data_IF_619926033364
#
_entry.id   IF_619926033364
#
_cell.length_a   1.000
_cell.length_b   1.000
_cell.length_c   1.000
_cell.angle_alpha   90.00
_cell.angle_beta   90.00
_cell.angle_gamma   90.00
#
_symmetry.space_group_name_H-M   'P 1'
#
loop_
_entity.id
_entity.type
_entity.pdbx_description
1 polymer ?
#
# COMPACT_ATOMS: atom_id res chain seq x y z
N UNK A 1 -4.82 25.48 -15.17
CA UNK A 1 -3.66 24.49 -14.53
C UNK A 1 -3.63 23.14 -13.36
N UNK A 2 -2.96 22.17 -13.76
CA UNK A 2 -3.40 20.91 -12.79
C UNK A 2 -2.62 21.66 -11.59
N UNK A 3 -3.52 21.33 -10.43
CA UNK A 3 -2.65 21.47 -9.43
C UNK A 3 -1.92 20.54 -8.83
N UNK A 4 -0.11 20.33 -8.57
CA UNK A 4 0.74 19.38 -8.50
C UNK A 4 0.46 18.29 -6.99
N UNK A 5 -0.37 17.45 -7.16
CA UNK A 5 -0.29 17.34 -5.68
C UNK A 5 0.70 16.63 -4.96
N UNK A 6 0.60 15.97 -3.91
CA UNK A 6 1.70 15.36 -2.82
C UNK A 6 2.41 14.81 -3.63
N UNK A 7 3.87 14.86 -3.17
CA UNK A 7 4.94 14.04 -3.47
C UNK A 7 5.39 12.80 -3.05
N UNK A 8 5.26 11.54 -3.00
CA UNK A 8 5.86 10.49 -2.27
C UNK A 8 6.85 9.99 -3.16
N UNK A 9 7.64 9.09 -2.34
CA UNK A 9 8.52 8.10 -3.00
C UNK A 9 8.09 6.41 -2.39
N UNK A 10 8.17 5.70 -3.27
CA UNK A 10 8.12 3.93 -2.79
C UNK A 10 9.14 3.62 -3.59
N UNK A 11 10.17 2.77 -2.43
CA UNK A 11 11.21 2.04 -2.90
C UNK A 11 10.91 -0.01 -2.87
N UNK A 12 11.04 0.20 -3.64
CA UNK A 12 10.76 -1.56 -3.87
C UNK A 12 12.17 -2.71 -3.86
N UNK A 13 11.90 -3.10 -2.75
CA UNK A 13 13.19 -4.65 -2.62
C UNK A 13 12.37 -5.80 -2.33
N UNK A 14 13.12 -6.77 -3.76
CA UNK A 14 12.76 -7.52 -4.11
C UNK A 14 12.64 -8.83 -3.38
N UNK A 15 13.06 -8.76 -2.54
CA UNK A 15 13.80 -10.45 -1.86
C UNK A 15 13.08 -10.87 -0.78
N UNK A 16 12.67 -11.64 -0.53
CA UNK A 16 11.91 -12.62 0.57
C UNK A 16 13.09 -14.26 0.86
N UNK A 17 12.76 -14.75 2.28
CA UNK A 17 13.44 -15.27 2.23
C UNK A 17 12.84 -16.50 1.81
N UNK A 18 11.29 -16.60 1.51
CA UNK A 18 10.30 -17.79 0.72
C UNK A 18 9.76 -16.75 0.62
N UNK A 19 9.22 -17.18 -0.85
CA UNK A 19 7.66 -16.27 -1.59
C UNK A 19 6.65 -17.26 -1.09
N UNK A 20 5.15 -16.59 -0.87
CA UNK A 20 4.20 -17.31 -0.12
C UNK A 20 3.51 -17.65 -1.15
N UNK A 21 2.87 -18.93 -0.75
CA UNK A 21 1.53 -19.28 -2.11
C UNK A 21 0.79 -18.39 -2.83
N UNK A 22 0.57 -17.53 -2.06
CA UNK A 22 -0.89 -16.46 -2.26
C UNK A 22 -0.34 -15.25 -3.05
N UNK A 23 1.34 -14.98 -2.77
CA UNK A 23 1.80 -13.33 -3.19
C UNK A 23 2.19 -13.73 -4.74
N UNK A 24 1.64 -12.21 -5.58
CA UNK A 24 1.56 -11.67 -6.46
C UNK A 24 2.74 -10.52 -6.79
N UNK A 25 3.18 -10.15 -5.30
CA UNK A 25 4.39 -9.21 -6.06
C UNK A 25 5.34 -9.37 -6.23
N UNK A 26 5.94 -8.65 -6.84
CA UNK A 26 7.34 -8.48 -7.64
C UNK A 26 8.27 -9.27 -6.71
N UNK A 27 8.17 -10.02 -5.94
CA UNK A 27 9.04 -10.55 -4.65
C UNK A 27 10.01 -12.09 -5.66
N UNK A 28 11.08 -12.22 -5.07
CA UNK A 28 12.32 -13.03 -5.72
C UNK A 28 12.69 -14.27 -4.11
N UNK A 29 12.47 -15.53 -4.27
CA UNK A 29 12.84 -16.26 -2.81
C UNK A 29 14.42 -15.45 -3.17
N UNK A 30 15.01 -15.83 -2.15
CA UNK A 30 16.62 -15.41 -1.56
C UNK A 30 17.53 -16.91 -1.80
N UNK A 31 18.50 -16.66 -2.89
CA UNK A 31 19.28 -17.42 -3.31
C UNK A 31 20.74 -17.24 -3.23
N UNK A 32 21.49 -17.62 -1.87
CA UNK A 32 22.57 -17.18 -1.07
C UNK A 32 22.49 -15.23 -0.60
N UNK A 33 23.56 -14.69 -0.57
CA UNK A 33 23.70 -13.48 0.56
C UNK A 33 22.82 -12.64 -0.78
N UNK A 34 21.83 -11.31 -0.05
CA UNK A 34 21.67 -10.57 -0.87
C UNK A 34 22.60 -9.16 -1.15
N UNK A 35 22.70 -8.81 -2.39
CA UNK A 35 23.82 -7.67 -2.41
C UNK A 35 23.48 -6.03 -2.28
N UNK A 36 23.31 -5.93 -0.95
CA UNK A 36 22.24 -5.04 -0.24
C UNK A 36 23.50 -3.93 -0.21
N UNK A 37 24.63 -3.51 -0.77
CA UNK A 37 25.26 -1.99 -0.86
C UNK A 37 25.00 -1.74 -2.62
N UNK A 38 25.48 -3.15 -3.32
CA UNK A 38 25.05 -2.44 -4.91
C UNK A 38 23.80 -2.39 -5.46
N UNK A 39 22.92 -2.74 -4.41
CA UNK A 39 21.43 -2.86 -4.62
C UNK A 39 21.06 -0.94 -4.07
N UNK A 40 21.69 -0.66 -2.98
CA UNK A 40 21.05 0.67 -2.40
C UNK A 40 21.60 1.74 -3.70
N UNK A 41 23.30 1.62 -4.11
CA UNK A 41 23.87 2.04 -5.10
C UNK A 41 23.16 1.99 -6.33
N UNK A 42 22.37 1.28 -6.98
CA UNK A 42 21.42 1.12 -8.17
C UNK A 42 20.14 1.67 -7.73
N UNK A 43 19.58 1.91 -6.47
CA UNK A 43 18.31 2.31 -6.33
C UNK A 43 18.72 4.23 -6.19
N UNK A 44 19.92 4.49 -5.49
CA UNK A 44 20.06 5.82 -5.73
C UNK A 44 20.84 6.46 -6.87
N UNK A 45 21.23 5.46 -7.89
CA UNK A 45 21.36 6.11 -9.44
C UNK A 45 19.88 6.05 -9.97
N UNK A 46 18.97 5.27 -9.97
CA UNK A 46 17.13 5.36 -10.34
C UNK A 46 16.59 6.49 -10.01
N UNK A 47 16.78 6.50 -8.39
CA UNK A 47 16.37 8.16 -8.15
C UNK A 47 17.12 9.02 -8.95
N UNK A 48 18.01 9.21 -8.89
CA UNK A 48 18.56 10.08 -9.80
C UNK A 48 18.45 10.53 -11.29
N UNK A 49 18.08 9.22 -12.15
CA UNK A 49 17.81 9.15 -13.37
C UNK A 49 16.49 9.79 -13.28
N UNK A 50 15.56 9.50 -12.68
CA UNK A 50 13.95 9.65 -12.32
C UNK A 50 13.95 11.38 -12.09
N UNK A 51 14.43 11.97 -11.23
CA UNK A 51 14.62 13.38 -11.01
C UNK A 51 15.04 14.36 -11.76
N UNK A 52 16.03 13.32 -12.96
CA UNK A 52 16.70 14.03 -14.19
C UNK A 52 15.58 14.16 -15.25
N UNK A 53 15.22 13.06 -14.96
CA UNK A 53 13.99 12.38 -16.25
C UNK A 53 12.49 13.30 -16.17
N UNK A 54 11.75 13.43 -15.37
CA UNK A 54 10.55 14.44 -14.71
C UNK A 54 11.02 15.51 -13.67
N UNK A 55 12.11 16.32 -13.78
CA UNK A 55 12.57 17.60 -13.19
C UNK A 55 11.46 18.48 -13.60
N UNK A 56 10.70 18.27 -14.76
CA UNK A 56 9.29 19.46 -14.28
C UNK A 56 8.10 19.43 -13.67
N UNK A 57 8.13 17.79 -13.55
CA UNK A 57 7.13 17.92 -12.58
C UNK A 57 7.74 17.72 -11.04
N UNK A 58 9.04 17.57 -10.69
CA UNK A 58 9.26 17.39 -9.40
C UNK A 58 9.78 18.73 -8.30
N UNK A 59 10.63 19.40 -9.90
CA UNK A 59 10.76 20.95 -8.97
C UNK A 59 10.34 21.50 -7.78
N UNK A 60 11.22 22.03 -7.34
CA UNK A 60 10.88 22.59 -5.69
C UNK A 60 9.46 21.85 -4.64
N UNK A 61 9.32 20.38 -5.02
CA UNK A 61 8.68 19.45 -4.20
C UNK A 61 9.41 18.96 -3.46
N UNK A 62 8.72 18.58 -1.85
CA UNK A 62 9.63 17.69 -1.16
C UNK A 62 8.51 16.88 -0.89
N UNK A 63 9.51 15.26 -0.52
CA UNK A 63 8.92 14.36 -0.24
C UNK A 63 7.59 14.38 1.45
N UNK A 64 6.70 14.16 1.06
CA UNK A 64 5.65 13.59 1.79
C UNK A 64 5.70 12.34 2.59
N UNK A 65 5.83 11.42 1.87
CA UNK A 65 6.06 10.13 2.59
C UNK A 65 7.28 9.11 1.48
N UNK A 66 7.50 8.38 2.67
CA UNK A 66 8.82 7.27 2.03
C UNK A 66 7.99 5.80 2.18
N UNK A 67 7.69 5.31 1.38
CA UNK A 67 7.36 3.70 2.15
C UNK A 67 8.56 2.80 0.84
N UNK A 68 9.04 1.80 2.15
CA UNK A 68 9.99 0.88 1.58
C UNK A 68 9.44 -0.48 2.12
N UNK A 69 8.83 -0.83 0.27
CA UNK A 69 8.26 -1.88 0.63
C UNK A 69 8.69 -3.37 -0.54
N UNK A 70 7.68 -4.20 -1.04
CA UNK A 70 7.73 -5.01 -1.90
C UNK A 70 7.95 -6.61 -1.62
N UNK A 71 8.94 -7.41 -1.38
CA UNK A 71 9.51 -8.67 -0.86
C UNK A 71 9.24 -8.22 1.13
N UNK A 72 10.46 -8.13 1.23
CA UNK A 72 10.88 -8.45 2.79
C UNK A 72 11.70 -7.36 3.03
N UNK A 73 11.86 -6.34 3.28
CA UNK A 73 12.41 -4.97 3.42
C UNK A 73 13.22 -5.01 4.75
N UNK A 74 12.81 -5.47 5.68
CA UNK A 74 13.85 -5.88 6.86
C UNK A 74 14.57 -7.06 6.83
N UNK A 75 15.01 -7.22 5.95
CA UNK A 75 16.03 -8.63 5.08
C UNK A 75 17.09 -7.46 5.13
N UNK A 76 17.56 -6.33 5.14
CA UNK A 76 18.28 -5.35 4.91
C UNK A 76 18.79 -4.60 6.45
N UNK A 77 20.00 -4.39 6.46
CA UNK A 77 20.17 -4.43 7.74
C UNK A 77 20.37 -2.40 8.11
N UNK A 78 19.93 -2.06 9.09
CA UNK A 78 20.03 -0.82 9.80
C UNK A 78 20.41 0.28 9.76
N UNK A 79 22.23 -0.02 9.33
CA UNK A 79 22.87 0.57 8.45
C UNK A 79 22.90 0.59 6.86
N UNK A 80 22.57 0.16 6.15
CA UNK A 80 21.84 0.08 5.15
C UNK A 80 20.85 0.90 4.82
N UNK A 81 19.64 0.72 5.49
CA UNK A 81 18.68 1.30 5.50
C UNK A 81 18.98 2.85 5.94
N UNK A 82 19.60 3.39 6.65
CA UNK A 82 20.01 4.48 7.27
C UNK A 82 21.10 5.08 5.88
N UNK A 83 22.07 4.55 5.35
CA UNK A 83 22.69 5.32 4.27
C UNK A 83 21.67 5.43 2.89
N UNK A 84 20.69 4.44 2.82
CA UNK A 84 19.81 5.29 1.85
C UNK A 84 18.94 6.04 2.09
N UNK A 85 18.24 6.08 3.34
CA UNK A 85 17.55 7.50 3.73
C UNK A 85 18.35 8.59 3.47
N UNK A 86 19.82 8.70 4.01
CA UNK A 86 21.30 9.76 4.01
C UNK A 86 20.54 10.51 2.95
N UNK A 87 21.42 9.27 1.85
CA UNK A 87 21.36 9.79 0.33
C UNK A 87 20.24 10.46 -0.64
N UNK A 88 18.82 9.49 0.03
CA UNK A 88 18.15 10.17 -0.86
C UNK A 88 17.89 11.72 -0.65
N UNK A 89 18.11 11.77 0.97
CA UNK A 89 17.89 13.13 1.59
C UNK A 89 18.52 14.48 0.94
N UNK A 90 19.66 14.00 0.96
CA UNK A 90 20.88 15.01 -0.27
C UNK A 90 20.18 15.34 -2.15
N UNK A 91 19.38 14.63 -2.68
CA UNK A 91 18.94 14.55 -4.01
C UNK A 91 17.66 14.82 -4.03
N UNK A 92 16.28 14.65 -2.78
CA UNK A 92 15.48 16.08 -2.69
C UNK A 92 15.26 15.70 -1.53
N UNK A 93 14.61 16.95 -0.84
CA UNK A 93 13.91 17.43 0.61
C UNK A 93 12.90 16.38 1.00
N UNK A 94 13.02 16.71 2.22
CA UNK A 94 11.79 15.96 2.71
C UNK A 94 11.02 17.11 3.52
N UNK A 95 9.80 16.79 3.79
CA UNK A 95 8.66 17.89 4.80
C UNK A 95 9.36 17.38 6.19
N UNK A 96 8.87 18.58 7.13
CA UNK A 96 9.20 18.42 8.20
C UNK A 96 8.99 17.03 9.49
N UNK A 97 7.68 16.76 8.64
CA UNK A 97 6.37 15.94 9.51
C UNK A 97 6.50 14.64 8.77
N UNK A 98 7.45 14.01 7.57
CA UNK A 98 7.64 12.72 6.62
C UNK A 98 7.15 11.83 7.69
N UNK A 99 6.37 11.04 7.05
CA UNK A 99 6.27 9.71 7.27
C UNK A 99 7.04 8.44 6.16
N UNK A 100 8.12 7.70 7.19
CA UNK A 100 8.88 6.77 6.31
C UNK A 100 8.57 5.42 6.67
N UNK A 101 7.63 4.38 6.25
CA UNK A 101 7.06 3.06 6.06
C UNK A 101 8.01 2.39 5.78
N UNK A 102 8.45 1.16 6.81
CA UNK A 102 9.11 0.41 6.36
C UNK A 102 8.57 -1.10 6.33
N UNK A 103 8.25 -2.33 5.62
CA UNK A 103 7.61 -3.72 5.47
C UNK A 103 8.73 -4.24 6.35
N UNK A 104 8.37 -5.40 7.34
CA UNK A 104 9.06 -6.15 8.28
C UNK A 104 8.07 -7.50 7.90
N UNK A 105 8.94 -8.74 8.18
CA UNK A 105 8.37 -10.14 8.77
C UNK A 105 8.03 -9.87 10.18
N UNK A 106 7.52 -10.44 11.26
CA UNK A 106 7.65 -10.47 12.25
C UNK A 106 8.72 -11.54 13.40
N UNK A 107 9.45 -12.20 12.03
CA UNK A 107 10.66 -12.93 12.49
C UNK A 107 11.75 -11.98 13.48
N UNK A 108 12.39 -13.24 14.42
CA UNK A 108 13.00 -12.80 15.52
C UNK A 108 13.99 -11.74 15.59
N UNK A 109 14.71 -12.39 14.03
CA UNK A 109 15.62 -11.27 13.71
C UNK A 109 15.21 -10.07 13.31
N UNK A 110 14.61 -9.92 12.28
CA UNK A 110 13.83 -8.65 12.17
C UNK A 110 13.22 -8.14 13.05
N UNK A 111 12.82 -8.29 13.94
CA UNK A 111 12.22 -7.11 15.19
C UNK A 111 13.36 -6.95 16.26
N UNK A 112 14.64 -7.77 16.18
CA UNK A 112 15.39 -6.95 16.79
C UNK A 112 16.45 -5.98 16.26
N UNK A 113 16.00 -5.64 15.16
CA UNK A 113 16.80 -4.47 14.29
C UNK A 113 15.66 -3.34 14.11
N UNK A 114 14.74 -3.50 15.20
CA UNK A 114 13.46 -2.03 14.88
C UNK A 114 13.87 -0.82 15.57
N UNK A 115 14.67 -0.73 16.63
CA UNK A 115 15.51 -0.03 17.08
C UNK A 115 16.17 0.62 16.37
N UNK A 116 17.42 -0.46 15.59
CA UNK A 116 18.38 0.35 14.53
C UNK A 116 16.96 0.88 13.42
N UNK A 117 16.44 0.62 13.18
CA UNK A 117 15.43 1.09 11.64
C UNK A 117 15.18 2.77 12.25
N UNK A 118 14.44 2.58 13.58
CA UNK A 118 14.08 3.86 14.40
C UNK A 118 15.23 5.14 14.03
N UNK A 119 16.37 4.59 14.56
CA UNK A 119 17.65 5.32 14.66
C UNK A 119 17.99 5.95 13.06
N UNK A 120 17.53 5.12 12.45
CA UNK A 120 18.19 5.24 10.63
C UNK A 120 16.74 6.10 10.15
N UNK A 121 15.97 6.83 11.03
CA UNK A 121 14.61 7.67 10.46
C UNK A 121 13.25 7.06 10.22
N UNK A 122 13.40 5.68 9.78
CA UNK A 122 11.97 4.85 9.98
C UNK A 122 10.87 5.45 10.84
N UNK A 123 9.60 5.94 10.90
CA UNK A 123 9.13 6.74 11.50
C UNK A 123 7.60 5.18 11.85
N UNK A 124 7.25 4.46 11.09
CA UNK A 124 6.17 3.43 10.88
C UNK A 124 6.74 2.56 10.66
N UNK A 125 6.46 1.20 10.83
CA UNK A 125 6.80 -0.40 10.32
C UNK A 125 5.37 -0.97 10.24
N UNK A 126 5.47 -1.54 9.29
CA UNK A 126 4.18 -2.67 8.36
C UNK A 126 4.90 -3.87 8.94
N UNK A 127 4.07 -4.53 10.15
CA UNK A 127 4.03 -6.12 9.77
C UNK A 127 3.18 -7.11 9.14
N UNK A 128 3.71 -7.94 8.45
CA UNK A 128 3.03 -8.94 7.71
C UNK A 128 2.91 -10.19 8.57
N UNK A 129 1.86 -9.71 9.44
CA UNK A 129 1.52 -11.29 10.81
C UNK A 129 0.78 -12.26 9.81
N UNK A 130 -0.04 -11.91 9.39
CA UNK A 130 -1.75 -12.21 8.82
C UNK A 130 -2.23 -12.99 9.36
N UNK A 131 -2.00 -13.39 10.31
CA UNK A 131 -2.44 -14.58 11.24
C UNK A 131 -2.11 -14.95 12.72
N UNK A 132 -2.78 -15.08 13.63
CA UNK A 132 -2.28 -15.80 14.91
C UNK A 132 -2.70 -17.17 15.22
N UNK A 133 -2.95 -17.97 14.33
CA UNK A 133 -3.04 -19.10 13.69
C UNK A 133 -2.13 -19.70 13.32
N UNK A 134 -1.19 -20.65 13.88
CA UNK A 134 0.03 -21.61 13.47
C UNK A 134 -0.42 -22.28 12.30
N UNK A 135 -1.43 -22.97 13.11
CA UNK A 135 -1.82 -23.84 11.43
C UNK A 135 -2.63 -23.44 9.82
N UNK A 136 -3.00 -21.78 9.74
CA UNK A 136 -2.88 -20.83 9.04
C UNK A 136 -1.88 -20.51 8.49
N UNK A 137 -1.01 -20.00 9.01
CA UNK A 137 0.19 -19.15 8.66
C UNK A 137 1.28 -20.75 8.27
N UNK A 138 1.00 -21.62 8.76
CA UNK A 138 1.62 -23.10 7.89
C UNK A 138 1.08 -22.88 6.32
N UNK A 139 -0.08 -22.81 6.00
CA UNK A 139 -0.99 -23.02 4.70
C UNK A 139 -0.49 -21.44 4.02
N UNK A 140 -0.39 -20.85 4.86
CA UNK A 140 0.07 -19.41 4.22
C UNK A 140 1.21 -19.32 4.14
N UNK A 141 2.12 -20.45 3.46
CA UNK A 141 3.57 -20.62 3.80
C UNK A 141 4.57 -19.09 4.54
N UNK A 142 4.37 -19.08 5.58
CA UNK A 142 4.84 -18.09 6.84
C UNK A 142 5.80 -18.74 7.20
N UNK A 143 7.00 -18.28 7.74
CA UNK A 143 8.08 -18.94 8.08
C UNK A 143 8.37 -18.61 9.78
N UNK A 144 7.19 -17.40 10.22
CA UNK A 144 6.74 -17.17 11.65
C UNK A 144 5.59 -17.74 12.26
N UNK A 145 5.95 -17.58 13.62
CA UNK A 145 4.63 -18.54 14.32
C UNK A 145 4.34 -17.09 15.07
N UNK A 146 2.61 -17.91 15.67
CA UNK A 146 2.58 -16.73 16.89
C UNK A 146 2.64 -16.40 18.11
N UNK A 147 3.67 -16.76 18.07
CA UNK A 147 4.46 -16.17 19.59
C UNK A 147 5.81 -15.42 19.00
N UNK A 148 6.16 -15.22 17.86
CA UNK A 148 7.19 -14.28 17.37
C UNK A 148 6.28 -13.07 16.74
N UNK A 149 5.42 -13.58 16.16
CA UNK A 149 4.82 -12.49 15.85
C UNK A 149 4.13 -11.48 16.93
N UNK A 150 3.53 -11.87 18.13
CA UNK A 150 3.14 -11.57 19.44
C UNK A 150 4.70 -10.70 20.02
N UNK A 151 5.87 -11.34 19.72
CA UNK A 151 6.93 -10.90 19.97
C UNK A 151 7.44 -9.67 19.36
N UNK A 152 7.08 -9.72 17.70
CA UNK A 152 7.83 -8.72 17.35
C UNK A 152 6.90 -7.36 17.88
N UNK A 153 5.61 -7.50 17.79
CA UNK A 153 4.43 -6.48 18.19
C UNK A 153 4.75 -5.80 19.22
N UNK A 154 5.32 -6.14 20.49
CA UNK A 154 6.36 -5.80 21.64
C UNK A 154 7.22 -5.20 21.77
N UNK A 155 8.42 -5.67 20.33
CA UNK A 155 9.30 -4.75 20.33
C UNK A 155 9.12 -3.99 19.44
N UNK A 156 7.91 -4.09 18.65
CA UNK A 156 7.59 -2.44 18.05
C UNK A 156 7.25 -1.26 19.09
N UNK A 157 6.40 -1.61 19.94
CA UNK A 157 5.81 -0.77 21.14
C UNK A 157 7.21 -0.39 21.71
N UNK A 158 8.16 -0.64 22.47
CA UNK A 158 9.19 -0.32 22.71
C UNK A 158 10.33 0.01 22.14
N UNK A 159 10.27 0.32 20.69
CA UNK A 159 11.07 0.97 19.82
C UNK A 159 11.29 2.08 19.97
N UNK A 160 10.24 2.82 20.09
CA UNK A 160 10.33 4.65 19.60
C UNK A 160 9.52 4.53 18.37
N UNK A 161 9.23 3.93 17.69
CA UNK A 161 8.40 4.26 16.54
C UNK A 161 6.97 5.10 16.82
N UNK A 162 6.96 6.26 15.85
CA UNK A 162 5.44 6.81 16.29
C UNK A 162 4.16 6.19 15.68
N UNK A 163 4.52 5.08 15.05
CA UNK A 163 3.39 4.23 14.55
C UNK A 163 3.71 2.89 14.21
N UNK A 164 2.60 1.55 14.19
CA UNK A 164 3.23 0.53 13.22
C UNK A 164 1.79 0.45 13.09
N UNK A 165 2.03 -0.43 12.12
CA UNK A 165 0.66 -1.46 11.53
C UNK A 165 0.90 -3.05 11.80
N UNK A 166 -0.40 -3.54 11.66
CA UNK A 166 -0.33 -5.22 11.96
C UNK A 166 -1.10 -5.54 10.55
N UNK A 167 -0.69 -6.46 9.49
CA UNK A 167 -1.37 -6.51 8.64
C UNK A 167 -1.78 -8.17 8.77
N UNK A 168 -3.31 -7.92 8.72
CA UNK A 168 -4.24 -9.19 9.25
C UNK A 168 -4.81 -9.83 7.97
N UNK A 169 -5.13 -10.81 7.54
CA UNK A 169 -6.02 -11.52 6.42
C UNK A 169 -7.07 -12.55 6.97
N UNK A 170 -8.25 -12.41 6.13
CA UNK A 170 -9.31 -13.21 6.67
C UNK A 170 -9.44 -14.00 5.30
N UNK A 171 -10.49 -15.21 5.96
CA UNK A 171 -11.38 -16.15 4.84
C UNK A 171 -9.73 -17.10 3.70
N UNK A 172 -9.20 -17.08 4.98
CA UNK A 172 -8.23 -18.10 4.90
C UNK A 172 -8.29 -19.69 4.84
N UNK A 173 -7.34 -20.48 3.93
CA UNK A 173 -7.87 -22.16 3.73
C UNK A 173 -8.42 -22.27 5.25
N UNK A 174 -9.56 -23.03 5.00
CA UNK A 174 -10.30 -23.14 6.04
C UNK A 174 -10.52 -22.42 7.01
N UNK A 175 -10.81 -21.20 6.89
CA UNK A 175 -10.87 -20.65 8.47
C UNK A 175 -12.49 -20.83 8.69
N UNK A 176 -12.65 -21.05 9.74
CA UNK A 176 -13.38 -20.20 10.29
C UNK A 176 -14.11 -18.78 10.74
N UNK A 177 -15.33 -18.71 11.15
CA UNK A 177 -15.59 -17.08 11.92
C UNK A 177 -14.80 -16.91 12.88
N UNK A 178 -15.18 -18.19 13.76
CA UNK A 178 -14.44 -17.60 15.11
C UNK A 178 -12.78 -17.70 15.30
N UNK A 179 -12.05 -18.47 14.14
CA UNK A 179 -10.84 -18.63 14.01
C UNK A 179 -10.25 -17.05 13.59
N UNK A 180 -11.35 -16.37 12.25
CA UNK A 180 -11.32 -15.03 12.25
C UNK A 180 -11.48 -14.03 13.11
N UNK A 181 -12.49 -13.88 13.87
CA UNK A 181 -12.44 -12.88 14.59
C UNK A 181 -11.67 -13.06 16.11
N UNK A 182 -11.20 -14.40 16.30
CA UNK A 182 -10.19 -14.68 17.41
C UNK A 182 -8.56 -13.83 16.77
N UNK A 183 -8.18 -13.93 15.69
CA UNK A 183 -7.41 -12.90 15.31
C UNK A 183 -7.47 -11.70 15.32
N UNK A 184 -8.85 -11.16 15.16
CA UNK A 184 -8.88 -9.85 15.68
C UNK A 184 -8.65 -9.24 17.22
N UNK A 185 -9.29 -10.55 17.92
CA UNK A 185 -9.65 -10.01 19.39
C UNK A 185 -7.89 -10.42 19.45
N UNK A 186 -7.00 -11.29 19.16
CA UNK A 186 -5.68 -10.81 19.79
C UNK A 186 -5.02 -9.58 19.36
N UNK A 187 -5.41 -8.93 17.18
CA UNK A 187 -4.59 -8.22 17.44
C UNK A 187 -4.92 -7.00 18.38
N UNK A 188 -6.06 -6.45 18.90
CA UNK A 188 -6.74 -6.00 19.32
C UNK A 188 -6.18 -5.43 21.03
N UNK A 189 -5.80 -6.90 21.35
CA UNK A 189 -5.16 -6.96 22.61
C UNK A 189 -3.77 -6.09 22.77
N UNK A 190 -3.26 -7.17 21.38
CA UNK A 190 -1.86 -6.06 21.52
C UNK A 190 -2.12 -4.53 21.05
N UNK A 191 -3.11 -3.75 21.07
CA UNK A 191 -3.21 -2.84 20.79
C UNK A 191 -2.49 -2.00 19.32
N UNK A 192 -2.41 -2.24 18.45
CA UNK A 192 -1.88 -1.66 17.76
C UNK A 192 -2.35 0.20 17.18
N UNK A 193 -2.08 0.96 16.67
CA UNK A 193 -2.73 2.01 16.54
C UNK A 193 -3.23 1.48 14.83
N UNK A 194 -2.75 1.08 14.09
CA UNK A 194 -3.15 0.61 12.81
C UNK A 194 -3.42 -0.67 12.48
N UNK A 195 -4.35 -1.15 11.81
CA UNK A 195 -4.84 -2.58 11.41
C UNK A 195 -5.01 -2.58 10.11
N UNK A 196 -4.67 -3.28 9.46
CA UNK A 196 -5.15 -3.48 8.08
C UNK A 196 -5.18 -5.10 7.98
N UNK A 197 -6.40 -5.47 7.40
CA UNK A 197 -7.37 -6.35 7.36
C UNK A 197 -8.50 -6.57 6.25
N UNK A 198 -7.53 -7.32 5.73
CA UNK A 198 -8.03 -7.94 3.74
C UNK A 198 -8.23 -9.17 3.91
N UNK A 199 -9.22 -9.86 2.51
CA UNK A 199 -9.59 -10.65 2.14
C UNK A 199 -8.35 -11.47 1.71
N UNK A 200 -8.32 -12.97 1.83
CA UNK A 200 -7.47 -13.60 0.76
C UNK A 200 -7.92 -13.87 -0.60
N UNK A 201 -7.35 -12.99 -1.48
CA UNK A 201 -7.53 -13.30 -3.19
C UNK A 201 -6.84 -14.19 -3.84
N UNK A 202 -7.53 -14.79 -4.53
CA UNK A 202 -6.16 -15.68 -5.69
C UNK A 202 -6.04 -14.93 -6.79
N UNK A 203 -4.95 -14.82 -6.57
CA UNK A 203 -4.19 -14.13 -7.46
C UNK A 203 -3.83 -14.62 -8.47
N UNK A 204 -3.61 -13.93 -10.59
CA UNK A 204 -3.31 -14.56 -11.29
C UNK A 204 -1.67 -14.91 -11.03
N UNK A 205 -1.01 -16.07 -11.64
CA UNK A 205 0.40 -16.29 -11.91
C UNK A 205 0.43 -16.78 -10.35
N UNK A 206 -0.34 -17.13 -9.28
CA UNK A 206 0.42 -17.54 -8.34
C UNK A 206 0.26 -18.93 -8.02
N UNK A 207 0.79 -19.33 -7.04
CA UNK A 207 0.62 -20.89 -6.03
C UNK A 207 -0.95 -21.42 -6.25
N UNK A 208 -1.25 -20.65 -5.17
CA UNK A 208 -2.68 -20.79 -5.05
C UNK A 208 -3.66 -21.00 -6.09
N UNK A 209 -2.91 -20.14 -7.23
CA UNK A 209 -4.19 -19.84 -8.68
C UNK A 209 -4.05 -21.31 -9.10
N UNK A 210 -2.71 -21.73 -9.18
CA UNK A 210 -2.31 -22.79 -9.32
C UNK A 210 -2.97 -24.15 -9.15
N UNK A 211 -2.92 -24.50 -7.67
CA UNK A 211 -3.36 -25.24 -6.97
C UNK A 211 -4.70 -24.44 -5.91
N UNK A 212 -5.49 -24.38 -6.16
CA UNK A 212 -6.42 -23.61 -5.08
C UNK A 212 -7.05 -24.40 -3.83
N UNK A 213 -6.62 -23.08 -2.52
CA UNK A 213 -6.77 -24.46 -1.54
C UNK A 213 -8.24 -23.93 -1.81
N UNK A 214 -8.87 -24.76 -0.53
CA UNK A 214 -10.54 -24.68 0.09
C UNK A 214 -10.31 -23.52 0.78
N UNK A 215 -11.30 -22.47 0.42
CA UNK A 215 -12.22 -20.86 1.25
C UNK A 215 -13.17 -20.99 1.77
N UNK A 216 -13.52 -20.44 2.93
CA UNK A 216 -14.77 -20.12 3.38
C UNK A 216 -15.42 -19.93 2.04
N UNK A 217 -16.71 -20.43 1.80
CA UNK A 217 -18.16 -19.73 0.63
C UNK A 217 -18.52 -17.83 1.08
N UNK A 218 -18.96 -17.80 0.33
CA UNK A 218 -18.96 -16.20 0.18
C UNK A 218 -20.40 -15.57 1.17
N UNK A 219 -20.63 -16.46 1.69
CA UNK A 219 -22.19 -16.30 2.58
C UNK A 219 -21.44 -16.30 4.25
N UNK A 220 -19.96 -17.11 4.39
CA UNK A 220 -18.49 -17.30 5.75
C UNK A 220 -18.07 -15.88 5.36
N UNK A 221 -17.81 -15.52 4.36
CA UNK A 221 -16.79 -14.54 3.60
C UNK A 221 -17.73 -13.04 4.84
N UNK A 222 -18.91 -13.14 4.53
CA UNK A 222 -19.93 -12.23 4.94
C UNK A 222 -19.92 -12.09 6.00
N UNK A 223 -20.05 -13.08 6.23
CA UNK A 223 -20.01 -13.18 8.37
C UNK A 223 -19.13 -12.58 8.54
N UNK A 224 -18.03 -13.41 8.03
CA UNK A 224 -16.48 -13.04 8.99
C UNK A 224 -15.92 -11.17 8.79
N UNK A 225 -16.77 -10.73 7.76
CA UNK A 225 -16.30 -9.05 7.40
C UNK A 225 -17.27 -8.41 8.31
N UNK A 226 -18.56 -8.89 8.31
CA UNK A 226 -19.65 -8.06 9.12
C UNK A 226 -19.24 -7.92 11.36
N UNK A 227 -19.12 -9.47 11.11
CA UNK A 227 -18.63 -9.28 12.57
C UNK A 227 -16.93 -9.04 12.72
N UNK A 228 -15.97 -8.76 11.96
CA UNK A 228 -14.94 -8.37 11.98
C UNK A 228 -15.21 -6.96 12.22
N UNK A 229 -15.69 -6.20 11.28
CA UNK A 229 -16.19 -4.77 11.14
C UNK A 229 -16.59 -4.19 12.28
N UNK A 230 -17.54 -5.05 13.25
CA UNK A 230 -18.16 -4.92 13.95
C UNK A 230 -17.39 -4.42 15.47
N UNK A 231 -16.67 -5.96 15.67
CA UNK A 231 -15.70 -5.63 16.37
C UNK A 231 -14.53 -5.07 16.43
N UNK A 232 -13.67 -4.63 15.30
CA UNK A 232 -12.89 -3.26 15.10
C UNK A 232 -13.32 -2.18 15.58
N UNK A 233 -14.62 -1.94 14.65
CA UNK A 233 -14.72 -0.35 15.35
C UNK A 233 -15.55 -0.26 16.79
N UNK A 234 -15.89 -1.78 17.50
CA UNK A 234 -16.68 -1.25 18.67
C UNK A 234 -15.15 -1.57 19.85
N UNK A 235 -13.98 -1.85 19.30
CA UNK A 235 -12.48 -1.62 19.80
C UNK A 235 -11.63 -0.44 19.75
N UNK A 236 -12.78 0.57 18.81
CA UNK A 236 -12.01 2.00 19.15
C UNK A 236 -11.50 2.55 17.33
N UNK A 237 -11.41 1.39 16.76
CA UNK A 237 -10.59 1.14 15.11
C UNK A 237 -11.72 2.05 14.17
N UNK A 238 -10.97 3.34 13.53
CA UNK A 238 -12.02 3.82 12.09
C UNK A 238 -11.40 3.54 11.02
N UNK A 239 -12.45 2.56 10.14
CA UNK A 239 -11.88 1.84 8.96
C UNK A 239 -11.98 3.71 7.90
N UNK A 240 -11.26 3.97 7.13
CA UNK A 240 -10.60 4.61 6.63
C UNK A 240 -10.57 4.29 4.93
N UNK A 241 -10.44 3.68 4.77
CA UNK A 241 -10.10 2.71 3.24
C UNK A 241 -10.65 1.46 3.47
N UNK A 242 -10.68 0.65 2.62
CA UNK A 242 -11.56 -0.52 2.06
C UNK A 242 -11.31 -1.82 3.08
N UNK A 243 -9.56 -1.57 3.13
CA UNK A 243 -9.07 -2.53 4.22
C UNK A 243 -8.17 -2.24 5.13
N UNK A 244 -8.25 -1.06 5.38
CA UNK A 244 -7.79 -0.31 6.64
C UNK A 244 -8.57 0.22 7.75
N UNK A 245 -8.09 -0.37 9.16
CA UNK A 245 -8.65 0.60 10.54
C UNK A 245 -7.42 1.16 10.96
N UNK A 246 -7.47 2.39 11.16
CA UNK A 246 -6.66 2.98 12.24
C UNK A 246 -7.71 3.95 13.69
N UNK A 247 -6.26 4.13 14.63
CA UNK A 247 -6.84 5.11 16.15
C UNK A 247 -7.14 6.34 15.36
N UNK A 248 -7.53 7.36 15.75
CA UNK A 248 -7.35 8.77 15.44
C UNK A 248 -5.98 9.02 15.37
N UNK A 249 -5.38 10.37 14.16
CA UNK A 249 -3.99 10.55 13.56
C UNK A 249 -3.31 8.97 13.33
N UNK A 250 -3.57 8.08 12.97
CA UNK A 250 -2.89 6.91 12.73
C UNK A 250 -2.87 6.27 11.67
N UNK A 251 -3.62 7.02 10.64
CA UNK A 251 -3.91 6.64 9.23
C UNK A 251 -2.50 6.60 8.38
N UNK A 252 -2.21 5.97 7.58
CA UNK A 252 -1.17 5.45 6.79
C UNK A 252 -1.34 6.77 6.08
N UNK A 253 -0.55 7.83 5.93
CA UNK A 253 -0.21 9.11 5.36
C UNK A 253 0.51 8.81 4.17
N UNK A 254 1.40 8.00 3.76
CA UNK A 254 1.58 7.07 2.09
C UNK A 254 0.29 6.54 1.10
N UNK A 255 -0.16 5.72 2.28
CA UNK A 255 -1.50 5.05 1.30
C UNK A 255 -2.50 6.57 0.81
N UNK A 256 -3.06 6.99 1.96
CA UNK A 256 -3.78 8.51 1.59
C UNK A 256 -3.23 9.09 0.78
N UNK A 257 -2.21 9.44 0.35
CA UNK A 257 -1.51 10.21 -0.66
C UNK A 257 -1.61 9.55 -1.98
N UNK A 258 -1.69 8.04 -2.07
CA UNK A 258 -1.98 7.15 -3.20
C UNK A 258 -3.51 7.29 -3.19
N UNK A 259 -4.30 6.88 -2.17
CA UNK A 259 -5.61 6.71 -2.62
C UNK A 259 -6.48 8.48 -2.69
N UNK A 260 -5.49 9.03 -2.27
CA UNK A 260 -6.24 10.96 -2.96
C UNK A 260 -5.56 11.13 -4.31
N UNK A 261 -5.44 10.26 -5.13
CA UNK A 261 -4.46 10.45 -6.56
C UNK A 261 -3.36 11.62 -6.32
N UNK A 262 -2.30 11.06 -5.40
CA UNK A 262 -1.22 11.69 -5.37
C UNK A 262 -0.20 11.51 -6.08
N UNK A 263 0.98 12.12 -5.88
CA UNK A 263 2.00 11.57 -6.79
C UNK A 263 2.72 10.90 -6.50
N UNK A 264 3.76 9.79 -6.79
CA UNK A 264 4.27 9.32 -6.26
C UNK A 264 5.66 8.69 -7.10
N UNK A 265 7.52 9.33 -6.64
CA UNK A 265 8.21 8.50 -7.55
C UNK A 265 8.90 6.82 -6.91
N UNK A 266 8.93 6.22 -8.14
CA UNK A 266 9.25 4.90 -7.83
C UNK A 266 10.54 4.41 -8.15
N UNK A 267 11.29 3.71 -7.00
CA UNK A 267 12.81 3.04 -7.42
C UNK A 267 12.60 1.92 -7.10
N UNK A 268 13.42 1.01 -7.63
CA UNK A 268 13.34 -0.28 -6.94
C UNK A 268 12.80 -1.25 -7.96
N UNK A 269 13.51 -2.84 -8.26
CA UNK A 269 13.13 -3.45 -9.23
C UNK A 269 11.34 -3.81 -9.33
N UNK A 270 10.64 -3.23 -10.31
CA UNK A 270 9.36 -3.80 -10.15
C UNK A 270 8.93 -2.65 -9.84
N UNK A 271 9.19 -1.55 -9.38
CA UNK A 271 8.75 -0.54 -9.18
C UNK A 271 7.41 0.03 -9.74
N UNK A 272 6.24 0.96 -9.47
CA UNK A 272 5.48 1.87 -10.36
C UNK A 272 5.23 3.20 -9.66
N UNK A 273 5.18 3.95 -10.38
CA UNK A 273 5.00 5.22 -10.41
C UNK A 273 3.85 6.14 -10.87
N UNK A 274 3.33 7.32 -10.31
CA UNK A 274 2.70 8.10 -11.58
C UNK A 274 3.43 9.50 -11.09
N UNK A 275 3.37 10.92 -11.95
CA UNK A 275 3.58 12.01 -11.82
C UNK A 275 2.78 13.06 -12.53
N UNK A 276 2.08 14.05 -12.52
CA UNK A 276 1.37 15.04 -13.03
C UNK A 276 2.49 15.98 -13.06
N UNK A 277 2.39 16.49 -14.67
CA UNK A 277 3.21 17.82 -15.05
C UNK A 277 3.02 18.83 -14.83
N UNK A 278 3.24 20.34 -14.98
CA UNK A 278 2.32 21.65 -14.57
C UNK A 278 2.25 21.87 -16.36
N UNK A 279 2.15 20.94 -17.92
CA UNK A 279 1.27 21.33 -18.58
C UNK A 279 0.19 20.52 -18.96
N UNK A 280 -0.31 19.45 -17.88
CA UNK A 280 -1.68 18.87 -17.84
C UNK A 280 -1.19 17.63 -17.91
N UNK A 281 0.21 16.82 -18.49
CA UNK A 281 0.21 15.54 -18.33
C UNK A 281 0.27 14.82 -16.90
N UNK A 282 0.20 13.81 -17.07
CA UNK A 282 -0.23 12.35 -16.00
C UNK A 282 0.51 11.45 -16.70
N UNK A 283 2.00 11.03 -16.30
CA UNK A 283 2.08 9.90 -16.56
C UNK A 283 2.59 8.31 -15.45
N UNK A 284 2.11 7.61 -15.76
CA UNK A 284 2.32 6.02 -15.45
C UNK A 284 3.68 5.69 -15.73
N UNK A 285 4.47 5.60 -14.82
CA UNK A 285 5.65 4.60 -15.47
C UNK A 285 6.16 3.39 -14.32
N UNK A 286 7.19 2.07 -14.89
CA UNK A 286 7.37 0.97 -14.02
C UNK A 286 8.62 0.66 -14.80
N UNK A 287 9.33 -0.19 -13.18
CA UNK A 287 10.54 -0.38 -13.59
C UNK A 287 11.62 -1.67 -13.96
N UNK A 288 12.17 -2.23 -14.27
CA UNK A 288 12.42 -3.80 -14.34
C UNK A 288 12.17 -4.62 -13.73
N UNK A 289 11.30 -5.34 -13.99
CA UNK A 289 11.06 -6.85 -13.12
C UNK A 289 11.79 -7.50 -12.42
N UNK A 290 12.96 -7.83 -13.29
CA UNK A 290 14.32 -8.72 -12.72
C UNK A 290 15.07 -8.13 -12.21
N UNK A 291 15.48 -8.69 -11.02
CA UNK A 291 16.81 -8.43 -10.06
C UNK A 291 17.79 -8.26 -10.92
N UNK A 292 18.45 -9.09 -11.91
CA UNK A 292 19.77 -9.13 -12.31
C UNK A 292 19.20 -8.02 -13.80
N UNK A 293 18.41 -7.42 -13.96
CA UNK A 293 18.23 -6.61 -15.57
C UNK A 293 18.61 -5.10 -14.17
N UNK A 294 17.93 -4.64 -13.47
CA UNK A 294 17.71 -3.64 -12.48
C UNK A 294 19.23 -3.61 -12.29
N UNK A 295 19.97 -4.65 -11.55
CA UNK A 295 21.63 -4.61 -11.17
C UNK A 295 22.16 -4.31 -12.43
N UNK A 296 21.90 -4.33 -13.76
CA UNK A 296 22.64 -3.62 -15.13
C UNK A 296 22.62 -2.18 -15.51
N UNK A 297 21.52 -1.35 -14.08
CA UNK A 297 21.45 -0.07 -14.81
C UNK A 297 20.40 0.21 -15.66
N UNK A 298 19.38 -1.20 -16.24
CA UNK A 298 18.40 -1.09 -16.79
C UNK A 298 16.84 -0.84 -16.18
N UNK A 299 16.43 0.63 -15.41
CA UNK A 299 16.24 0.68 -14.47
C UNK A 299 14.60 1.13 -14.72
N UNK A 300 14.35 1.86 -16.34
CA UNK A 300 12.90 2.50 -16.92
C UNK A 300 12.34 0.88 -17.85
N UNK A 301 11.18 0.34 -17.20
CA UNK A 301 10.48 -0.97 -18.17
C UNK A 301 9.84 -0.26 -19.05
N UNK A 302 9.04 0.90 -18.62
CA UNK A 302 7.63 1.20 -19.30
C UNK A 302 7.42 3.15 -18.79
N UNK A 303 6.81 3.49 -19.61
CA UNK A 303 6.37 4.99 -19.65
C UNK A 303 5.37 5.37 -20.74
N UNK A 304 3.98 5.60 -19.99
CA UNK A 304 2.81 5.93 -20.74
C UNK A 304 2.36 7.10 -20.56
N UNK A 305 1.84 7.96 -20.79
CA UNK A 305 0.60 9.05 -20.27
C UNK A 305 -0.59 8.77 -20.36
N UNK A 306 -1.34 9.11 -19.72
CA UNK A 306 -2.74 8.49 -18.91
C UNK A 306 -3.73 9.71 -19.62
N UNK A 307 -4.11 9.01 -21.25
CA UNK A 307 -5.14 9.76 -22.16
C UNK A 307 -6.10 10.42 -20.95
N UNK A 308 -6.49 11.23 -21.66
CA UNK A 308 -7.93 11.89 -21.00
C UNK A 308 -9.19 11.56 -20.78
N UNK A 309 -9.31 10.45 -21.54
CA UNK A 309 -10.27 9.63 -21.29
C UNK A 309 -10.63 8.63 -20.07
N UNK A 310 -9.31 8.42 -20.04
CA UNK A 310 -9.27 7.51 -18.85
C UNK A 310 -9.17 7.96 -17.56
N UNK A 311 -8.66 9.21 -17.42
CA UNK A 311 -8.41 9.90 -16.29
C UNK A 311 -9.85 9.79 -15.31
N UNK A 312 -10.68 10.09 -15.29
CA UNK A 312 -12.04 9.70 -14.82
C UNK A 312 -11.94 8.39 -14.18
N UNK A 313 -11.31 7.23 -14.69
CA UNK A 313 -11.65 5.89 -14.16
C UNK A 313 -10.39 5.69 -12.92
N UNK A 314 -9.45 6.37 -13.18
CA UNK A 314 -7.94 6.12 -12.82
C UNK A 314 -8.41 6.74 -11.24
N UNK A 315 -8.81 8.42 -11.64
CA UNK A 315 -9.17 8.93 -10.27
C UNK A 315 -9.96 8.51 -9.45
N UNK A 316 -11.31 7.68 -9.85
CA UNK A 316 -12.34 7.32 -9.09
C UNK A 316 -11.81 5.81 -8.59
N UNK A 317 -11.17 4.91 -9.13
CA UNK A 317 -10.69 4.11 -8.58
C UNK A 317 -9.51 4.04 -7.68
N UNK A 318 -9.15 5.21 -7.07
CA UNK A 318 -8.02 5.67 -5.97
C UNK A 318 -8.92 6.21 -4.93
N UNK A 319 -9.75 7.19 -5.43
CA UNK A 319 -10.83 7.87 -4.63
C UNK A 319 -12.18 7.29 -3.65
N UNK A 320 -12.87 6.15 -4.53
CA UNK A 320 -13.42 5.50 -3.64
C UNK A 320 -12.89 4.71 -2.95
N UNK A 321 -11.53 4.41 -2.95
CA UNK A 321 -11.53 3.68 -2.20
C UNK A 321 -11.22 4.16 -0.37
N UNK A 322 -11.31 5.58 -0.42
CA UNK A 322 -11.39 5.97 0.71
C UNK A 322 -12.83 6.40 1.52
N UNK A 323 -13.38 6.29 2.75
CA UNK A 323 -14.18 6.41 2.96
C UNK A 323 -14.98 7.87 3.57
N UNK A 324 -14.06 8.70 3.21
CA UNK A 324 -14.21 9.86 3.12
C UNK A 324 -14.87 10.93 1.88
N UNK A 325 -15.22 12.13 2.06
CA UNK A 325 -16.06 12.82 1.36
C UNK A 325 -15.00 13.16 0.19
N UNK A 326 -15.23 13.16 -0.96
CA UNK A 326 -14.19 13.28 -2.48
C UNK A 326 -14.63 14.56 -2.68
N UNK A 327 -13.75 16.13 -2.40
CA UNK A 327 -14.32 17.09 -2.87
C UNK A 327 -14.25 17.35 -4.44
N UNK A 328 -15.14 17.84 -4.94
CA UNK A 328 -15.40 18.01 -6.57
C UNK A 328 -14.39 18.55 -7.25
N UNK A 329 -13.98 19.73 -6.47
CA UNK A 329 -12.31 20.05 -6.92
C UNK A 329 -11.57 19.59 -7.25
N UNK A 330 -11.43 18.45 -6.20
CA UNK A 330 -9.82 17.99 -6.62
C UNK A 330 -10.39 16.69 -7.81
N UNK A 331 -11.24 16.87 -8.53
CA UNK A 331 -11.20 15.92 -9.84
C UNK A 331 -10.96 16.76 -10.65
N UNK A 332 -11.53 18.04 -10.61
CA UNK A 332 -11.08 19.20 -11.84
C UNK A 332 -9.80 19.69 -11.88
N UNK A 333 -8.45 19.65 -9.98
CA UNK A 333 -7.36 20.04 -10.00
C UNK A 333 -6.50 19.17 -10.04
N UNK A 334 -6.45 17.64 -10.62
CA UNK A 334 -5.72 16.69 -10.66
C UNK A 334 -5.94 15.97 -12.13
N UNK A 335 -6.83 16.04 -12.37
CA UNK A 335 -7.37 15.56 -13.69
C UNK A 335 -7.25 16.46 -15.23
N UNK A 336 -7.57 17.54 -14.77
CA UNK A 336 -7.88 18.64 -15.21
C UNK A 336 -8.95 18.44 -16.22
N UNK A 337 -9.86 17.67 -15.73
CA UNK A 337 -11.11 17.65 -16.80
C UNK A 337 -12.33 18.16 -15.70
N UNK A 338 -13.69 18.72 -16.50
CA UNK A 338 -14.47 19.58 -15.93
C UNK A 338 -15.54 18.78 -15.44
N UNK A 339 -16.39 18.93 -14.14
CA UNK A 339 -16.99 18.14 -13.46
C UNK A 339 -18.10 17.95 -14.28
N UNK A 340 -18.32 18.47 -15.59
CA UNK A 340 -19.52 17.68 -16.61
C UNK A 340 -19.10 16.94 -17.34
N UNK A 341 -17.51 16.18 -17.42
CA UNK A 341 -17.70 15.34 -18.45
C UNK A 341 -17.82 14.18 -17.74
N UNK A 342 -18.21 13.86 -16.26
CA UNK A 342 -18.74 12.83 -15.49
C UNK A 342 -19.53 12.86 -14.89
N UNK A 343 -20.94 13.53 -15.43
CA UNK A 343 -22.15 14.13 -14.86
C UNK A 343 -22.96 12.91 -15.52
N UNK A 344 -22.88 12.33 -16.11
CA UNK A 344 -23.99 10.62 -16.63
C UNK A 344 -23.93 9.79 -15.53
N UNK A 345 -22.53 9.76 -15.18
CA UNK A 345 -21.86 7.96 -14.54
C UNK A 345 -22.32 8.69 -13.24
N UNK A 346 -21.80 10.05 -12.95
CA UNK A 346 -22.17 10.20 -11.04
C UNK A 346 -23.99 10.47 -11.15
N UNK A 347 -24.34 11.18 -11.84
CA UNK A 347 -26.31 11.37 -11.61
C UNK A 347 -26.52 9.96 -11.87
N UNK A 348 -26.01 8.92 -12.75
CA UNK A 348 -26.76 7.10 -12.47
C UNK A 348 -26.36 6.60 -11.26
N UNK A 349 -24.51 7.16 -10.57
CA UNK A 349 -24.63 6.22 -9.69
C UNK A 349 -25.00 7.23 -8.57
N UNK A 350 -25.99 7.71 -8.30
CA UNK A 350 -26.49 8.76 -7.39
C UNK A 350 -27.84 7.67 -7.34
N UNK A 351 -28.24 7.82 -8.88
CA UNK A 351 -29.46 6.95 -8.71
C UNK A 351 -29.56 5.28 -8.51
N UNK A 352 -28.41 4.73 -8.41
CA UNK A 352 -27.89 3.42 -8.01
C UNK A 352 -28.17 3.51 -6.16
N UNK A 353 -27.60 4.58 -6.04
CA UNK A 353 -27.63 4.74 -4.45
C UNK A 353 -26.38 4.49 -4.00
N UNK A 354 -25.25 4.24 -5.24
CA UNK A 354 -23.77 4.01 -4.40
C UNK A 354 -22.87 4.95 -4.14
N UNK A 355 -23.59 6.69 -4.65
CA UNK A 355 -22.58 8.05 -3.56
C UNK A 355 -23.74 8.67 -3.54
N UNK A 356 -23.44 9.49 -2.60
CA UNK A 356 -24.44 11.14 -2.08
C UNK A 356 -23.52 12.27 -3.09
N UNK A 357 -24.17 13.21 -3.42
CA UNK A 357 -23.65 14.14 -3.56
C UNK A 357 -24.28 15.25 -2.80
N UNK A 358 -22.71 16.21 -2.70
CA UNK A 358 -23.18 17.27 -1.72
C UNK A 358 -22.98 18.73 -2.47
N UNK A 359 -23.13 19.75 -2.11
CA UNK A 359 -22.76 20.62 -2.73
C UNK A 359 -21.39 21.13 -3.61
N UNK A 360 -19.88 19.99 -2.43
CA UNK A 360 -18.74 20.38 -3.33
C UNK A 360 -18.06 19.34 -3.35
N UNK A 361 -19.06 18.21 -2.61
CA UNK A 361 -17.93 16.54 -2.54
C UNK A 361 -18.83 15.88 -3.08
N UNK A 362 -18.94 14.42 -3.59
CA UNK A 362 -19.23 13.36 -3.80
C UNK A 362 -18.92 12.32 -2.41
N UNK A 363 -19.46 11.62 -2.30
CA UNK A 363 -19.55 10.53 -0.89
C UNK A 363 -19.42 9.14 -1.40
N UNK A 364 -19.15 7.90 -1.07
CA UNK A 364 -19.62 7.14 -1.12
C UNK A 364 -20.79 6.23 -0.17
N UNK A 365 -21.61 6.03 -0.74
CA UNK A 365 -22.96 5.15 0.82
C UNK A 365 -22.44 3.67 0.75
N UNK A 366 -22.74 3.25 1.91
CA UNK A 366 -22.78 1.89 2.70
C UNK A 366 -22.54 0.89 1.43
N UNK A 367 -23.82 0.80 0.89
CA UNK A 367 -24.56 0.28 -0.49
C UNK A 367 -22.92 0.49 -1.47
N UNK A 368 -22.74 1.13 -1.93
CA UNK A 368 -21.43 1.74 -2.83
C UNK A 368 -20.22 1.06 -2.45
N UNK A 369 -19.89 1.01 -1.03
CA UNK A 369 -18.84 -0.27 -0.56
C UNK A 369 -19.31 -1.15 -1.29
N UNK A 370 -20.32 -2.29 -1.10
CA UNK A 370 -20.03 -3.14 -1.98
C UNK A 370 -20.22 -3.36 -2.82
N UNK A 371 -20.85 -2.48 -3.59
CA UNK A 371 -20.79 -2.61 -5.61
C UNK A 371 -19.46 -1.73 -5.87
N UNK A 372 -18.54 -1.61 -4.68
CA UNK A 372 -17.50 -0.35 -5.49
C UNK A 372 -17.35 -1.02 -6.75
N UNK A 373 -16.90 -2.46 -7.18
CA UNK A 373 -16.18 -2.71 -9.07
C UNK A 373 -17.72 -2.12 -10.18
N UNK A 374 -18.98 -2.30 -9.59
CA UNK A 374 -20.31 -1.45 -10.48
C UNK A 374 -20.21 0.04 -10.10
N UNK A 375 -19.67 0.31 -9.69
CA UNK A 375 -19.46 1.79 -9.12
C UNK A 375 -17.90 2.08 -10.17
N UNK A 376 -17.34 1.43 -10.01
CA UNK A 376 -16.14 1.49 -10.90
C UNK A 376 -15.95 1.68 -12.13
N UNK A 377 -16.96 0.35 -12.63
CA UNK A 377 -17.39 0.31 -13.75
C UNK A 377 -17.65 1.11 -14.87
N UNK A 378 -18.30 2.05 -14.17
CA UNK A 378 -19.33 3.46 -15.05
C UNK A 378 -18.10 4.33 -15.42
N UNK A 379 -17.29 4.46 -15.21
CA UNK A 379 -15.95 5.42 -15.34
C UNK A 379 -14.64 4.74 -16.29
N UNK A 380 -15.38 3.39 -16.69
CA UNK A 380 -14.64 2.86 -18.34
C UNK A 380 -15.05 3.28 -19.53
N UNK A 381 -14.43 3.71 -19.82
CA UNK A 381 -14.30 3.43 -21.17
C UNK A 381 -14.44 2.41 -22.06
N UNK A 382 -15.64 2.23 -22.97
CA UNK A 382 -15.68 0.96 -23.76
C UNK A 382 -14.63 1.09 -24.73
N UNK A 383 -13.64 0.43 -24.81
CA UNK A 383 -13.01 0.29 -25.97
C UNK A 383 -12.97 -0.12 -27.36
#
# INVERSE_FOLDING_TARGET
MLKLPPLSLYVHIPWCVQKCPYCDFNSHAQKGDIPEQDYIHHLLKDLQADLQRFKDSIQKRKLHSIFIGGGTPSLFSAESIAYLLKEIKKQIDFEDNIEITLEANPGTVEAERFKGYVSAGITRISMGIQSFNDDKLQRLGRIHNAAEAKSAVNLAKVSGLKSFNLDLMHGLPNQTLEEALDDLRQAIELSPPHLSWYQLTIEPNTMFAYRPPKLPDDDELWDIFEQGHQLLTSAGYQQYETSAYAKADFQCKHNLNYWRFGDYLAIGCGAHGKLTFPNGEITRFSKTKHPKGYLRGEYLYEEKNVPEIDRPFEFFMNRFRLLEAVPKQEFEDYTGLSQSTVKNQIDFAIQQNYIVENADSWQITEHGKLFLNELLELFLTES
#
